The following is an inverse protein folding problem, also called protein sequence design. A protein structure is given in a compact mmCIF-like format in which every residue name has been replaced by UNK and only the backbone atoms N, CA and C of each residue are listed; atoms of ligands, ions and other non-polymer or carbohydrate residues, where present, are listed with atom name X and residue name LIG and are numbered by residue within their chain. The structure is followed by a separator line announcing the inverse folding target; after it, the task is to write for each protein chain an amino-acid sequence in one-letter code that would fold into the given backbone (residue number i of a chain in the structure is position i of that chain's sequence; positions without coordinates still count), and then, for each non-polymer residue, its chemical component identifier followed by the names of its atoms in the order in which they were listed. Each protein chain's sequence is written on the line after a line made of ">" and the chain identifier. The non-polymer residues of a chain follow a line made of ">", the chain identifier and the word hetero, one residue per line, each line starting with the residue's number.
data_IF_703994649839
#
_entry.id   IF_703994649839
#
_cell.length_a   1.000
_cell.length_b   1.000
_cell.length_c   1.000
_cell.angle_alpha   90.00
_cell.angle_beta   90.00
_cell.angle_gamma   90.00
#
_symmetry.space_group_name_H-M   'P 1'
#
loop_
_entity.id
_entity.type
_entity.pdbx_description
1 polymer ?
#
# COMPACT_ATOMS: atom_id res chain seq x y z
N UNK A 1 -9.81 16.39 -2.02
CA UNK A 1 -10.32 14.61 -1.47
C UNK A 1 -9.44 13.85 -1.67
N UNK A 2 -9.21 13.14 -0.83
CA UNK A 2 -8.40 12.48 -0.04
C UNK A 2 -8.59 11.17 -0.81
N UNK A 3 -9.12 10.81 -1.51
CA UNK A 3 -9.40 9.60 -2.38
C UNK A 3 -8.76 9.06 -3.27
N UNK A 4 -8.30 7.19 -2.52
CA UNK A 4 -7.35 6.54 -3.33
C UNK A 4 -8.31 5.87 -4.62
N UNK A 5 -9.60 5.93 -4.65
CA UNK A 5 -10.35 5.83 -5.90
C UNK A 5 -10.12 6.79 -6.94
N UNK A 6 -9.53 8.34 -6.51
CA UNK A 6 -9.40 9.48 -7.71
C UNK A 6 -7.92 9.40 -8.25
N UNK A 7 -7.11 8.68 -7.40
CA UNK A 7 -5.39 8.26 -7.37
C UNK A 7 -6.05 7.25 -8.63
N UNK A 8 -6.29 6.23 -8.18
CA UNK A 8 -6.41 5.22 -9.17
C UNK A 8 -7.12 4.89 -10.66
N UNK A 9 -8.18 6.08 -10.79
CA UNK A 9 -9.10 6.22 -11.67
C UNK A 9 -8.41 7.61 -13.45
N UNK A 10 -7.52 8.33 -12.31
CA UNK A 10 -6.60 9.15 -12.88
C UNK A 10 -5.61 8.99 -13.22
N UNK A 11 -5.05 8.69 -14.32
CA UNK A 11 -3.57 8.28 -14.77
C UNK A 11 -2.62 9.60 -14.72
N UNK A 12 -2.96 10.70 -15.35
CA UNK A 12 -1.96 11.60 -15.37
C UNK A 12 -2.52 12.66 -14.27
N UNK A 13 -2.41 12.61 -13.58
CA UNK A 13 -2.54 13.59 -12.19
C UNK A 13 -0.83 13.71 -12.07
N UNK A 14 -1.36 15.23 -11.89
CA UNK A 14 0.06 16.49 -11.30
C UNK A 14 0.74 16.03 -10.76
N UNK A 15 2.39 16.64 -10.58
CA UNK A 15 3.13 17.06 -9.15
C UNK A 15 2.69 17.52 -8.22
N UNK A 16 1.86 18.59 -8.53
CA UNK A 16 0.93 19.39 -7.58
C UNK A 16 -0.21 18.61 -6.98
N UNK A 17 -1.08 18.09 -7.69
CA UNK A 17 -2.38 17.01 -6.84
C UNK A 17 -1.53 16.12 -6.12
N UNK A 18 -0.33 15.32 -6.38
CA UNK A 18 0.24 13.95 -6.02
C UNK A 18 0.54 15.01 -3.83
N UNK A 19 1.26 15.94 -4.56
CA UNK A 19 1.38 16.63 -3.18
C UNK A 19 0.36 17.08 -2.43
N UNK A 20 -0.39 17.50 -2.83
CA UNK A 20 -1.91 17.97 -2.00
C UNK A 20 -1.91 16.89 -1.23
N UNK A 21 -2.44 15.71 -2.08
CA UNK A 21 -2.78 14.42 -1.52
C UNK A 21 -2.12 13.94 -0.90
N UNK A 22 -0.30 13.83 -0.96
CA UNK A 22 0.51 13.58 0.31
C UNK A 22 0.12 14.46 1.59
N UNK A 23 -0.25 15.38 1.47
CA UNK A 23 -0.25 16.56 2.46
C UNK A 23 -1.61 16.09 3.35
N UNK A 24 -2.68 15.59 2.39
CA UNK A 24 -4.22 14.87 3.19
C UNK A 24 -3.74 13.93 3.90
N UNK A 25 -2.66 12.86 4.08
CA UNK A 25 -2.72 11.81 4.80
C UNK A 25 -2.79 10.47 3.61
N UNK A 26 -2.87 9.81 4.55
CA UNK A 26 -3.50 8.61 3.60
C UNK A 26 -4.93 8.07 4.46
N UNK A 27 -5.84 7.68 3.22
CA UNK A 27 -7.18 6.82 3.53
C UNK A 27 -7.23 6.04 4.67
N UNK A 28 -7.71 5.71 5.55
CA UNK A 28 -7.57 4.39 6.41
C UNK A 28 -9.10 4.21 6.75
N UNK A 29 -10.09 3.70 5.86
CA UNK A 29 -11.76 3.78 5.40
C UNK A 29 -11.84 1.94 6.33
N UNK A 30 -12.22 2.06 7.60
CA UNK A 30 -13.12 0.38 7.83
C UNK A 30 -13.60 -0.18 6.10
N UNK A 31 -12.57 -1.48 5.83
CA UNK A 31 -13.21 -1.90 4.99
C UNK A 31 -13.68 -3.16 4.98
N UNK A 32 -14.75 -4.01 4.40
CA UNK A 32 -15.56 -4.72 5.03
C UNK A 32 -14.79 -5.97 3.47
N UNK A 33 -14.05 -6.15 4.33
CA UNK A 33 -13.09 -7.92 3.70
C UNK A 33 -13.37 -8.91 4.25
N UNK A 34 -13.69 -9.94 3.80
CA UNK A 34 -13.68 -11.29 4.28
C UNK A 34 -13.36 -12.43 3.42
N UNK A 35 -12.37 -13.18 3.97
CA UNK A 35 -11.85 -13.80 2.70
C UNK A 35 -11.50 -15.67 3.81
N UNK A 36 -12.21 -16.50 3.23
CA UNK A 36 -11.77 -17.91 3.93
C UNK A 36 -11.10 -18.84 3.23
N UNK A 37 -10.22 -18.97 3.77
CA UNK A 37 -9.22 -20.11 2.96
C UNK A 37 -9.55 -21.43 3.10
N UNK A 38 -9.62 -22.41 2.34
CA UNK A 38 -9.74 -23.76 2.84
C UNK A 38 -8.55 -24.68 3.52
N UNK A 39 -8.48 -24.87 4.45
CA UNK A 39 -7.43 -25.84 4.62
C UNK A 39 -7.52 -27.59 4.76
N UNK A 40 -6.62 -28.03 4.98
CA UNK A 40 -6.81 -29.45 4.66
C UNK A 40 -8.13 -30.32 5.83
N UNK A 41 -8.07 -29.18 6.98
CA UNK A 41 -8.79 -30.01 8.14
C UNK A 41 -10.26 -28.89 8.63
N UNK A 42 -9.64 -27.58 8.46
CA UNK A 42 -10.60 -26.97 8.50
C UNK A 42 -10.45 -25.63 7.65
N UNK A 43 -11.54 -24.75 7.98
CA UNK A 43 -11.86 -22.93 6.88
C UNK A 43 -11.21 -22.79 7.78
N UNK A 44 -10.54 -21.33 7.43
CA UNK A 44 -10.15 -20.33 8.05
C UNK A 44 -10.74 -18.99 7.85
N UNK A 45 -11.74 -18.47 8.26
CA UNK A 45 -12.21 -16.99 7.88
C UNK A 45 -11.37 -15.89 8.49
N UNK A 46 -11.10 -14.83 7.66
CA UNK A 46 -10.27 -13.54 7.99
C UNK A 46 -11.03 -12.26 7.66
N UNK A 47 -11.26 -11.54 8.61
CA UNK A 47 -11.74 -10.11 8.32
C UNK A 47 -10.77 -9.23 8.44
N UNK A 48 -10.77 -8.24 7.79
CA UNK A 48 -10.35 -7.35 7.91
C UNK A 48 -9.72 -6.37 9.20
N UNK A 49 -8.99 -6.06 9.71
CA UNK A 49 -8.67 -5.35 11.18
C UNK A 49 -8.15 -3.88 11.03
N UNK A 50 -9.00 -2.87 11.19
CA UNK A 50 -8.35 -1.87 11.16
C UNK A 50 -6.88 -1.16 11.62
N UNK A 51 -6.53 -2.02 12.83
CA UNK A 51 -5.31 -1.71 13.53
C UNK A 51 -4.15 -2.38 12.45
N UNK A 52 -4.79 -2.81 11.35
CA UNK A 52 -3.10 -3.37 10.29
C UNK A 52 -2.55 -1.90 9.86
N UNK A 53 -3.89 -0.87 9.97
CA UNK A 53 -3.31 0.64 9.71
C UNK A 53 -2.32 1.47 10.58
N UNK A 54 -2.26 0.73 11.59
CA UNK A 54 -1.57 1.19 12.77
C UNK A 54 -0.07 0.57 12.74
N UNK A 55 0.00 -0.86 12.30
CA UNK A 55 0.96 -1.85 11.98
C UNK A 55 1.98 -1.19 10.55
N UNK A 56 0.92 -1.01 9.77
CA UNK A 56 1.68 -0.51 8.51
C UNK A 56 1.33 0.90 8.16
N UNK A 57 2.17 1.65 8.13
CA UNK A 57 1.99 3.40 8.11
C UNK A 57 1.68 3.41 7.04
N UNK A 58 2.66 2.84 5.20
CA UNK A 58 2.11 2.81 4.50
C UNK A 58 0.83 2.14 3.78
N UNK A 59 -0.18 1.41 4.32
CA UNK A 59 -1.07 0.67 4.38
C UNK A 59 -2.22 2.00 4.12
N UNK A 60 -2.61 2.11 3.02
CA UNK A 60 -4.52 2.80 3.11
C UNK A 60 -5.14 1.87 2.14
N UNK A 61 -6.38 2.57 2.47
CA UNK A 61 -7.87 1.85 1.82
C UNK A 61 -8.39 2.67 0.89
N UNK A 62 -9.40 1.93 0.32
CA UNK A 62 -10.31 2.10 -0.57
C UNK A 62 -11.47 1.32 -0.53
N UNK A 63 -12.89 1.57 -0.09
CA UNK A 63 -14.25 0.78 0.34
C UNK A 63 -14.02 0.10 -1.22
N UNK A 64 -14.10 0.83 -2.80
CA UNK A 64 -14.34 0.34 -3.73
C UNK A 64 -13.52 -1.09 -4.22
N UNK A 65 -11.92 -0.69 -4.31
CA UNK A 65 -11.04 -1.23 -4.44
C UNK A 65 -10.30 -2.19 -3.54
N UNK A 66 -10.24 -2.11 -2.96
CA UNK A 66 -9.60 -2.70 -1.41
C UNK A 66 -7.87 -1.85 -0.64
N UNK A 67 -7.48 -2.46 0.01
CA UNK A 67 -5.89 -2.37 -0.09
C UNK A 67 -5.07 -2.18 -0.40
N UNK A 68 -3.97 -0.72 -0.64
CA UNK A 68 -3.22 -0.16 -1.22
C UNK A 68 -1.93 0.47 -0.63
N UNK A 69 -1.10 0.32 -1.19
CA UNK A 69 0.39 0.63 -0.75
C UNK A 69 0.14 2.01 -0.99
N UNK A 70 -0.43 3.48 -0.20
CA UNK A 70 -0.04 5.05 -0.15
C UNK A 70 0.71 5.29 -0.89
N UNK A 71 1.98 5.18 -0.68
CA UNK A 71 3.03 5.39 -1.20
C UNK A 71 3.20 5.44 -2.77
N UNK A 72 3.08 3.96 -3.38
CA UNK A 72 2.74 3.69 -4.50
C UNK A 72 2.10 4.46 -5.33
N UNK A 73 1.14 4.70 -4.83
CA UNK A 73 -0.25 5.78 -5.32
C UNK A 73 0.25 7.05 -5.12
N UNK A 74 0.63 7.48 -4.31
CA UNK A 74 0.78 9.17 -4.55
C UNK A 74 2.31 9.15 -5.58
N UNK A 75 3.31 8.23 -5.56
CA UNK A 75 4.21 7.99 -6.73
C UNK A 75 4.15 7.58 -8.27
N UNK A 76 2.80 6.99 -8.48
CA UNK A 76 2.29 7.17 -9.38
C UNK A 76 3.35 5.55 -10.04
N UNK A 77 4.21 4.87 -9.40
CA UNK A 77 4.76 3.00 -9.19
C UNK A 77 3.98 2.37 -8.78
N UNK A 78 4.01 1.28 -10.16
CA UNK A 78 3.35 -0.18 -9.87
C UNK A 78 4.12 -0.68 -8.78
N UNK A 79 3.32 -1.72 -8.14
CA UNK A 79 4.16 -2.47 -7.57
C UNK A 79 5.40 -3.16 -7.95
N UNK A 80 5.54 -3.53 -9.28
CA UNK A 80 7.14 -4.02 -9.73
C UNK A 80 8.18 -2.96 -9.85
N UNK A 81 7.79 -1.57 -9.90
CA UNK A 81 8.89 -0.37 -9.58
C UNK A 81 9.43 -1.22 -8.68
N UNK A 82 9.20 -1.68 -7.40
CA UNK A 82 9.53 -1.83 -6.13
C UNK A 82 11.38 -2.85 -5.94
N UNK A 83 10.93 -3.41 -7.09
CA UNK A 83 11.77 -4.55 -7.08
C UNK A 83 13.06 -4.51 -8.16
N UNK A 84 13.15 -3.50 -8.32
CA UNK A 84 14.62 -2.73 -9.22
C UNK A 84 15.23 -2.32 -8.52
N UNK A 85 16.80 -2.46 -8.39
CA UNK A 85 18.01 -1.57 -7.70
C UNK A 85 17.99 -0.50 -8.54
N UNK A 86 18.41 0.84 -7.12
CA UNK A 86 18.28 2.08 -7.56
C UNK A 86 16.86 3.06 -7.60
N UNK A 87 16.04 2.52 -8.07
CA UNK A 87 14.57 3.18 -8.44
C UNK A 87 14.08 3.34 -7.26
N UNK A 88 14.20 2.71 -6.24
CA UNK A 88 13.81 2.87 -4.72
C UNK A 88 14.34 4.10 -3.98
N UNK A 89 15.82 4.25 -4.16
CA UNK A 89 16.66 5.10 -3.39
C UNK A 89 16.66 6.79 -3.68
N UNK A 90 16.27 6.48 -5.54
CA UNK A 90 15.86 7.89 -5.57
C UNK A 90 14.37 8.12 -5.21
N UNK A 91 13.32 7.61 -4.95
CA UNK A 91 12.17 7.80 -4.45
C UNK A 91 12.48 8.09 -3.07
N UNK A 92 13.25 7.54 -2.02
CA UNK A 92 13.49 7.77 -0.74
C UNK A 92 13.81 9.16 -0.81
N UNK A 93 14.57 9.44 -1.44
CA UNK A 93 15.31 10.61 -1.51
C UNK A 93 14.24 12.23 -1.89
N UNK A 94 13.29 11.61 -2.50
CA UNK A 94 11.79 12.95 -2.66
C UNK A 94 11.05 12.96 -1.14
N UNK A 95 11.30 12.04 -0.12
CA UNK A 95 10.34 11.91 0.95
C UNK A 95 11.28 12.27 2.18
N UNK A 96 10.55 12.59 3.07
CA UNK A 96 11.25 13.13 4.37
C UNK A 96 11.52 12.06 5.11
N UNK A 97 12.57 12.21 6.35
CA UNK A 97 12.61 10.88 7.05
C UNK A 97 11.30 9.52 7.58
N UNK A 98 10.48 10.48 8.03
CA UNK A 98 9.91 9.46 8.69
C UNK A 98 8.64 8.63 7.03
N UNK A 99 8.58 9.24 6.15
CA UNK A 99 8.32 8.35 5.09
C UNK A 99 9.07 7.76 3.75
N UNK A 100 10.44 8.32 4.03
CA UNK A 100 11.50 7.18 4.11
C UNK A 100 11.41 6.02 4.68
N UNK A 101 11.31 5.93 6.07
CA UNK A 101 11.37 4.66 6.81
C UNK A 101 9.83 3.70 6.40
N UNK A 102 8.83 4.43 6.06
CA UNK A 102 7.62 3.71 6.06
C UNK A 102 7.89 3.10 4.56
N UNK A 103 8.73 3.50 3.61
CA UNK A 103 9.04 3.10 1.95
C UNK A 103 10.09 1.98 2.22
N UNK A 104 10.65 2.07 3.61
CA UNK A 104 11.67 1.02 3.55
C UNK A 104 10.76 -0.48 4.27
N UNK A 105 10.42 0.62 5.05
CA UNK A 105 9.10 -0.91 5.67
C UNK A 105 8.41 -1.52 4.95
N UNK A 106 7.55 -0.46 4.17
CA UNK A 106 6.67 -1.36 2.82
C UNK A 106 7.94 -2.56 2.08
N UNK A 107 8.61 -2.43 1.99
CA UNK A 107 9.92 -3.07 1.08
C UNK A 107 9.84 -4.37 2.03
N UNK A 108 10.77 -4.28 3.18
CA UNK A 108 10.53 -5.42 4.15
C UNK A 108 9.80 -6.19 4.04
N UNK A 109 8.72 -5.27 4.64
CA UNK A 109 7.07 -6.68 4.79
C UNK A 109 6.70 -7.20 3.77
N UNK A 110 6.83 -6.47 2.31
CA UNK A 110 6.24 -7.17 1.33
C UNK A 110 7.65 -8.20 0.78
N UNK A 111 8.77 -8.57 1.01
CA UNK A 111 9.58 -9.75 0.94
C UNK A 111 9.28 -10.80 1.98
N UNK A 112 8.76 -10.19 3.46
CA UNK A 112 8.31 -11.25 4.19
C UNK A 112 7.26 -11.77 3.74
N UNK A 113 6.30 -11.32 2.97
CA UNK A 113 4.50 -10.97 3.10
C UNK A 113 4.68 -12.44 1.64
N UNK A 114 5.71 -12.49 0.58
CA UNK A 114 5.69 -13.40 -0.42
C UNK A 114 6.21 -14.49 0.46
N UNK A 115 7.31 -14.53 1.40
CA UNK A 115 7.58 -15.51 2.24
C UNK A 115 6.80 -16.53 3.00
N UNK A 116 5.63 -15.29 3.22
CA UNK A 116 4.15 -15.87 4.57
C UNK A 116 2.83 -16.47 3.74
N UNK A 117 2.95 -16.02 2.36
CA UNK A 117 1.94 -16.50 1.50
C UNK A 117 2.01 -17.19 0.54
N UNK A 118 3.68 -17.95 -0.12
CA UNK A 118 3.72 -18.71 -0.92
C UNK A 118 3.47 -18.40 -2.39
N UNK A 119 3.41 -17.12 -2.55
CA UNK A 119 3.28 -16.86 -4.07
C UNK A 119 4.97 -16.90 -5.07
N UNK A 120 4.85 -18.19 -5.14
CA UNK A 120 6.06 -18.61 -6.32
C UNK A 120 5.50 -18.28 -7.57
N UNK A 121 6.13 -17.92 -8.53
CA UNK A 121 6.06 -17.92 -9.52
C UNK A 121 5.86 -19.23 -10.20
#
# INVERSE_FOLDING_TARGET
>A
MNSVDFLLTNKDITYEIRTEIKRLGRPIPDLIIAKTDVGKSRNYSRNFNSSVYDRFKWLCGCPKRNKFCFICLVMGVNQSAWTQEGQIEAVILQFNPAEAAAIKESQRSKTNLVGLLGFNN
#
